data_IF_250491183159
#
_entry.id   IF_250491183159
#
_cell.length_a   1.000
_cell.length_b   1.000
_cell.length_c   1.000
_cell.angle_alpha   90.00
_cell.angle_beta   90.00
_cell.angle_gamma   90.00
#
_symmetry.space_group_name_H-M   'P 1'
#
loop_
_entity.id
_entity.type
_entity.pdbx_description
1 polymer ?
#
# COMPACT_ATOMS: atom_id res chain seq x y z
N UNK A 1 3.37 11.85 -13.33
CA UNK A 1 3.38 11.25 -14.69
C UNK A 1 1.68 11.67 -15.02
N UNK A 2 0.66 10.76 -14.21
CA UNK A 2 -0.25 11.06 -14.52
C UNK A 2 -1.46 12.40 -14.75
N UNK A 3 -0.73 13.39 -13.71
CA UNK A 3 -1.55 14.98 -14.15
C UNK A 3 -0.89 15.36 -15.11
N UNK A 4 0.68 15.59 -15.76
CA UNK A 4 1.23 15.69 -16.99
C UNK A 4 0.38 15.03 -18.51
N UNK A 5 0.39 13.71 -18.12
CA UNK A 5 -0.54 13.07 -19.53
C UNK A 5 -1.81 13.53 -19.33
N UNK A 6 -2.48 13.76 -18.56
CA UNK A 6 -3.98 13.70 -17.93
C UNK A 6 -4.98 12.86 -18.49
N UNK A 7 -3.72 11.40 -17.90
CA UNK A 7 -4.30 10.02 -17.75
C UNK A 7 -4.73 9.58 -15.76
N UNK A 8 -6.26 9.88 -15.68
CA UNK A 8 -5.81 8.95 -14.31
C UNK A 8 -5.81 7.67 -14.13
N UNK A 9 -5.80 6.73 -15.06
CA UNK A 9 -5.85 5.27 -15.17
C UNK A 9 -4.44 4.89 -14.70
N UNK A 10 -3.49 5.96 -14.94
CA UNK A 10 -2.09 5.61 -14.45
C UNK A 10 -2.05 5.24 -13.10
N UNK A 11 -3.24 5.99 -12.32
CA UNK A 11 -3.31 6.36 -10.94
C UNK A 11 -3.84 4.58 -10.30
N UNK A 12 -4.92 4.45 -10.60
CA UNK A 12 -5.66 3.22 -10.80
C UNK A 12 -4.98 2.11 -10.53
N UNK A 13 -4.07 1.87 -11.91
CA UNK A 13 -2.77 0.90 -12.19
C UNK A 13 -2.23 0.88 -11.23
N UNK A 14 -1.19 2.26 -11.20
CA UNK A 14 -0.67 1.93 -9.41
C UNK A 14 -1.27 1.13 -8.55
N UNK A 15 -2.65 1.70 -8.01
CA UNK A 15 -3.19 1.49 -7.00
C UNK A 15 -3.38 -0.29 -6.96
N UNK A 16 -3.98 -0.49 -7.74
CA UNK A 16 -3.93 -2.22 -8.11
C UNK A 16 -2.63 -2.69 -7.96
N UNK A 17 -1.87 -2.55 -8.38
CA UNK A 17 -0.19 -3.40 -8.69
C UNK A 17 0.43 -3.09 -7.24
N UNK A 18 0.26 -1.84 -6.44
CA UNK A 18 0.83 -1.97 -4.70
C UNK A 18 -0.38 -2.72 -4.30
N UNK A 19 -1.30 -2.62 -4.25
CA UNK A 19 -2.36 -3.86 -3.46
C UNK A 19 -2.01 -5.22 -3.37
N UNK A 20 -1.56 -5.79 -4.92
CA UNK A 20 -1.60 -6.65 -5.32
C UNK A 20 0.05 -7.55 -4.46
N UNK A 21 0.84 -6.55 -4.69
CA UNK A 21 2.15 -6.39 -4.44
C UNK A 21 2.24 -6.77 -2.93
N UNK A 22 1.38 -5.63 -1.97
CA UNK A 22 1.13 -5.83 -1.01
C UNK A 22 0.61 -6.87 -0.18
N UNK A 23 -0.03 -7.52 -1.04
CA UNK A 23 -1.12 -8.66 -0.46
C UNK A 23 -0.05 -9.98 -0.78
N UNK A 24 0.78 -10.28 -1.62
CA UNK A 24 1.81 -11.14 -1.82
C UNK A 24 2.63 -10.73 -0.54
N UNK A 25 3.46 -9.76 -0.04
CA UNK A 25 4.11 -9.57 1.12
C UNK A 25 3.67 -9.73 2.18
N UNK A 26 2.34 -9.35 2.83
CA UNK A 26 1.81 -10.03 3.80
C UNK A 26 1.02 -11.37 3.87
N UNK A 27 1.40 -12.32 2.71
CA UNK A 27 1.38 -13.68 2.72
C UNK A 27 2.87 -14.43 3.19
N UNK A 28 3.61 -13.83 1.96
CA UNK A 28 5.12 -14.39 2.15
C UNK A 28 5.51 -14.20 3.70
N UNK A 29 5.33 -13.46 4.18
CA UNK A 29 6.41 -12.82 5.50
C UNK A 29 5.52 -12.34 6.45
N UNK A 30 5.92 -13.12 7.42
CA UNK A 30 4.86 -12.71 9.03
C UNK A 30 5.51 -11.42 9.35
N UNK A 31 4.61 -10.47 9.68
CA UNK A 31 5.44 -9.18 9.63
C UNK A 31 4.98 -9.11 11.34
N UNK A 32 4.37 -10.17 12.67
CA UNK A 32 4.99 -10.04 13.69
C UNK A 32 5.35 -11.15 14.51
N UNK A 33 5.59 -12.30 13.78
CA UNK A 33 6.49 -12.98 13.69
C UNK A 33 7.78 -13.39 13.91
N UNK A 34 8.54 -12.44 13.98
CA UNK A 34 10.37 -12.23 13.41
C UNK A 34 10.16 -12.63 14.82
N UNK A 35 11.88 -13.29 15.13
CA UNK A 35 12.58 -13.14 16.37
C UNK A 35 12.87 -12.09 16.84
N UNK A 36 13.50 -11.41 15.69
CA UNK A 36 14.12 -9.77 15.90
C UNK A 36 13.04 -8.98 15.94
N UNK A 37 12.97 -8.03 16.80
CA UNK A 37 12.05 -6.87 17.19
C UNK A 37 12.59 -5.43 16.07
N UNK A 38 13.64 -5.54 15.59
CA UNK A 38 14.26 -4.81 14.87
C UNK A 38 13.28 -5.10 12.86
N UNK A 39 13.47 -6.35 12.90
CA UNK A 39 13.18 -6.87 11.78
C UNK A 39 11.59 -6.52 12.36
N UNK A 40 10.68 -7.22 13.06
CA UNK A 40 9.27 -6.62 13.14
C UNK A 40 8.80 -4.88 13.18
N UNK A 41 10.00 -4.22 13.80
CA UNK A 41 9.42 -2.66 13.54
C UNK A 41 9.56 -2.11 12.00
N UNK A 42 10.59 -2.54 11.21
CA UNK A 42 11.28 -2.74 9.94
C UNK A 42 9.44 -2.66 9.22
N UNK A 43 9.38 -3.94 9.41
CA UNK A 43 8.15 -4.63 8.36
C UNK A 43 6.55 -3.94 8.94
N UNK A 44 6.35 -3.63 10.35
CA UNK A 44 5.59 -2.67 10.55
C UNK A 44 5.61 -0.95 9.98
N UNK A 45 6.91 -0.66 9.77
CA UNK A 45 6.84 0.69 9.03
C UNK A 45 6.59 0.73 7.44
N UNK A 46 6.89 -0.73 6.89
CA UNK A 46 6.27 -0.85 5.49
C UNK A 46 5.00 -1.25 5.44
N UNK A 47 4.48 -1.71 6.49
CA UNK A 47 2.76 -1.85 6.52
C UNK A 47 1.73 -0.61 6.40
N UNK A 48 2.68 0.54 7.63
CA UNK A 48 2.00 1.64 6.95
C UNK A 48 2.73 2.63 6.44
N UNK A 49 3.41 2.78 5.88
CA UNK A 49 3.82 2.94 4.25
C UNK A 49 2.76 2.63 3.20
N UNK A 50 2.88 1.59 2.71
CA UNK A 50 1.25 0.87 2.36
C UNK A 50 0.15 1.31 2.28
N UNK A 51 -0.08 1.09 3.72
CA UNK A 51 -1.43 1.80 3.59
C UNK A 51 -1.97 3.39 3.65
N UNK A 52 -0.51 4.00 3.92
CA UNK A 52 -0.62 5.88 3.37
C UNK A 52 -0.54 5.71 2.10
N UNK A 53 0.34 5.32 1.17
CA UNK A 53 0.40 5.48 -0.11
C UNK A 53 -1.03 4.73 -0.63
N UNK A 54 -1.64 3.69 -0.31
CA UNK A 54 -2.98 3.19 -1.06
C UNK A 54 -3.84 4.75 -0.59
N UNK A 55 -4.21 4.56 1.01
CA UNK A 55 -5.17 6.08 1.23
C UNK A 55 -5.23 6.88 0.15
N UNK A 56 -3.42 7.66 -0.09
CA UNK A 56 -3.66 8.53 -0.98
C UNK A 56 -4.08 8.33 -2.18
N UNK A 57 -3.54 7.45 -3.02
CA UNK A 57 -3.87 7.14 -4.15
C UNK A 57 -5.38 6.65 -4.12
N UNK A 58 -6.03 6.38 -3.67
CA UNK A 58 -7.79 6.27 -3.84
C UNK A 58 -8.18 7.30 -3.39
N UNK A 59 -7.53 8.23 -2.68
CA UNK A 59 -8.18 9.63 -2.52
C UNK A 59 -8.17 10.39 -3.75
N UNK A 60 -6.98 10.55 -4.50
CA UNK A 60 -6.90 10.90 -5.69
C UNK A 60 -7.48 10.88 -6.91
N UNK A 61 -8.23 9.38 -7.21
CA UNK A 61 -9.23 9.07 -7.59
C UNK A 61 -10.27 8.80 -7.03
N UNK A 62 -10.71 9.96 -5.75
CA UNK A 62 -12.06 10.25 -5.65
C UNK A 62 -12.77 9.28 -4.46
N UNK A 63 -11.98 8.35 -4.06
CA UNK A 63 -12.32 6.89 -3.58
C UNK A 63 -12.20 6.58 -2.29
N UNK A 64 -12.65 6.81 -1.16
CA UNK A 64 -12.50 6.49 0.43
C UNK A 64 -11.68 5.02 0.64
N UNK A 65 -11.08 5.12 1.90
CA UNK A 65 -10.58 3.64 2.10
C UNK A 65 -11.18 3.68 3.34
N UNK A 66 -11.54 2.57 3.89
CA UNK A 66 -11.81 2.31 5.01
C UNK A 66 -11.15 1.93 5.90
N UNK A 67 -11.32 2.58 7.66
CA UNK A 67 -10.21 2.26 8.26
C UNK A 67 -10.29 0.84 8.75
N UNK A 68 -11.30 0.00 8.65
CA UNK A 68 -11.34 -1.32 8.98
C UNK A 68 -12.06 -2.24 8.06
N UNK A 69 -11.46 -3.33 7.07
CA UNK A 69 -12.16 -4.12 6.36
C UNK A 69 -12.85 -4.92 6.64
#
# INVERSE_FOLDING_TARGET
QAANEYRPLLVAAYVYDLANSFHSFYHAVPVLQAEDQKVVSARLRLVAAAKQALTNALHLLGIGAPDVM
#
